data_IF_556980185853
#
_entry.id   IF_556980185853
#
_cell.length_a   1.000
_cell.length_b   1.000
_cell.length_c   1.000
_cell.angle_alpha   90.00
_cell.angle_beta   90.00
_cell.angle_gamma   90.00
#
_symmetry.space_group_name_H-M   'P 1'
#
loop_
_entity.id
_entity.type
_entity.pdbx_description
1 polymer ?
#
# COMPACT_ATOMS: atom_id res chain seq x y z
N UNK A 1 27.26 -70.39 -13.94
CA UNK A 1 28.25 -69.72 -13.71
C UNK A 1 28.62 -68.60 -14.55
N UNK A 2 28.64 -67.35 -14.04
CA UNK A 2 28.83 -66.22 -14.42
C UNK A 2 27.97 -65.42 -15.48
N UNK A 3 27.52 -64.06 -15.07
CA UNK A 3 27.83 -63.06 -15.03
C UNK A 3 28.23 -61.95 -16.22
N UNK A 4 27.94 -60.75 -16.63
CA UNK A 4 27.32 -59.59 -16.03
C UNK A 4 27.48 -58.59 -17.50
N UNK A 5 25.95 -58.82 -17.53
CA UNK A 5 26.17 -56.80 -18.81
C UNK A 5 24.96 -56.07 -17.93
N UNK A 6 25.15 -55.89 -16.88
CA UNK A 6 24.07 -54.63 -16.49
C UNK A 6 24.23 -53.71 -17.31
N UNK A 7 23.81 -52.91 -18.11
CA UNK A 7 23.84 -51.73 -18.17
C UNK A 7 22.87 -51.32 -16.97
N UNK A 8 23.51 -50.23 -16.03
CA UNK A 8 22.70 -49.84 -14.95
C UNK A 8 22.21 -48.64 -15.51
N UNK A 9 20.66 -48.52 -14.45
CA UNK A 9 20.20 -47.82 -14.68
C UNK A 9 20.63 -46.09 -14.11
N UNK A 10 22.08 -46.25 -14.23
CA UNK A 10 22.80 -44.96 -14.11
C UNK A 10 23.50 -44.62 -15.21
N UNK A 11 22.33 -44.27 -16.15
CA UNK A 11 22.43 -43.40 -17.17
C UNK A 11 21.22 -42.49 -17.11
N UNK A 12 20.84 -42.20 -15.75
CA UNK A 12 20.39 -40.49 -15.79
C UNK A 12 20.92 -39.70 -16.15
N UNK A 13 21.52 -39.10 -17.47
CA UNK A 13 22.00 -38.15 -17.04
C UNK A 13 21.26 -36.96 -16.05
N UNK A 14 22.37 -37.15 -15.27
CA UNK A 14 21.93 -35.32 -14.63
C UNK A 14 22.10 -34.09 -15.24
N UNK A 15 21.06 -34.29 -15.78
CA UNK A 15 20.57 -32.77 -16.51
C UNK A 15 21.11 -31.59 -15.62
N UNK A 16 22.11 -30.83 -15.75
CA UNK A 16 22.14 -29.79 -15.00
C UNK A 16 21.47 -28.70 -14.94
N UNK A 17 20.10 -28.68 -14.12
CA UNK A 17 19.69 -27.99 -14.73
C UNK A 17 19.87 -26.54 -14.15
N UNK A 18 19.78 -25.30 -14.82
CA UNK A 18 19.96 -24.11 -14.52
C UNK A 18 18.12 -23.01 -14.18
N UNK A 19 18.05 -22.87 -13.08
CA UNK A 19 16.83 -22.71 -12.77
C UNK A 19 17.61 -21.02 -12.80
N UNK A 20 16.75 -20.35 -14.09
CA UNK A 20 16.47 -19.12 -14.13
C UNK A 20 15.55 -18.66 -13.42
N UNK A 21 15.51 -17.57 -12.66
CA UNK A 21 15.00 -16.85 -11.84
C UNK A 21 15.04 -15.53 -12.11
N UNK A 22 13.98 -14.74 -13.28
CA UNK A 22 14.10 -13.31 -13.32
C UNK A 22 12.83 -12.57 -12.81
N UNK A 23 12.21 -13.05 -12.08
CA UNK A 23 11.17 -12.32 -11.57
C UNK A 23 10.85 -10.98 -10.76
N UNK A 24 10.55 -10.05 -11.04
CA UNK A 24 10.04 -8.62 -10.73
C UNK A 24 8.82 -8.77 -9.95
N UNK A 25 9.40 -8.32 -9.00
CA UNK A 25 7.66 -8.25 -8.06
C UNK A 25 7.59 -6.79 -7.78
N UNK A 26 6.02 -6.21 -7.49
CA UNK A 26 5.45 -4.98 -7.20
C UNK A 26 5.82 -5.23 -5.89
N UNK A 27 5.87 -3.57 -5.39
CA UNK A 27 6.34 -3.51 -3.92
C UNK A 27 4.45 -3.56 -3.37
N UNK A 28 3.95 -4.17 -2.65
CA UNK A 28 2.64 -4.24 -2.31
C UNK A 28 2.57 -3.94 -0.98
N UNK A 29 2.10 -2.14 -0.79
CA UNK A 29 2.00 -1.10 0.80
C UNK A 29 0.72 -0.62 0.71
N UNK A 30 -0.49 -0.72 -0.36
CA UNK A 30 -1.46 -0.18 -0.25
C UNK A 30 -2.14 -0.36 1.77
N UNK A 31 -2.07 -1.79 1.74
CA UNK A 31 -2.80 -2.32 2.97
C UNK A 31 -2.20 -1.61 4.27
N UNK A 32 -0.97 -0.79 4.05
CA UNK A 32 -0.29 -0.07 5.35
C UNK A 32 -0.88 1.22 5.40
N UNK A 33 -1.64 1.57 4.86
CA UNK A 33 -2.64 3.08 5.15
C UNK A 33 -3.43 2.37 5.90
N UNK A 34 -4.00 1.29 5.89
CA UNK A 34 -5.17 0.94 6.74
C UNK A 34 -4.62 0.20 8.38
N UNK A 35 -5.66 0.21 9.32
CA UNK A 35 -5.56 -0.23 10.55
C UNK A 35 -6.74 -1.70 10.18
N UNK A 36 -5.49 -2.69 10.55
CA UNK A 36 -5.98 -4.09 10.36
C UNK A 36 -6.52 -4.93 11.82
N UNK A 37 -7.49 -5.47 11.43
CA UNK A 37 -7.99 -6.58 12.45
C UNK A 37 -8.15 -8.05 11.79
N UNK A 38 -7.77 -8.84 12.44
CA UNK A 38 -7.98 -10.25 12.02
C UNK A 38 -9.33 -10.54 12.98
N UNK A 39 -10.43 -10.84 12.42
CA UNK A 39 -11.90 -11.50 13.12
C UNK A 39 -12.59 -12.78 13.36
N UNK A 40 -12.61 -12.89 14.53
CA UNK A 40 -13.05 -14.34 14.56
C UNK A 40 -14.14 -15.18 13.86
N UNK A 41 -14.78 -15.98 14.03
CA UNK A 41 -15.31 -17.20 12.94
C UNK A 41 -17.04 -16.80 13.31
N UNK A 42 -17.46 -16.04 14.72
CA UNK A 42 -18.78 -15.69 14.47
C UNK A 42 -18.63 -13.90 14.49
N UNK A 43 -17.60 -13.11 14.60
CA UNK A 43 -16.83 -11.73 14.61
C UNK A 43 -17.57 -11.39 13.19
N UNK A 44 -18.47 -9.93 13.52
CA UNK A 44 -18.59 -9.22 12.38
C UNK A 44 -18.09 -7.63 12.23
N UNK A 45 -17.50 -7.25 11.51
CA UNK A 45 -16.91 -5.69 11.46
C UNK A 45 -17.79 -4.77 11.73
N UNK A 46 -18.30 -4.04 12.80
CA UNK A 46 -19.00 -3.08 12.98
C UNK A 46 -18.43 -1.98 13.10
N UNK A 47 -19.13 -0.76 12.45
CA UNK A 47 -18.57 0.84 12.66
C UNK A 47 -19.56 1.03 13.52
N UNK A 48 -19.45 2.05 14.52
CA UNK A 48 -19.74 3.11 15.62
C UNK A 48 -19.65 4.13 15.47
N UNK A 49 -20.70 5.24 15.12
CA UNK A 49 -20.93 6.74 14.64
C UNK A 49 -20.71 6.96 16.48
N UNK A 50 -19.48 7.39 16.83
CA UNK A 50 -19.29 8.40 18.21
C UNK A 50 -18.85 9.76 17.71
N UNK A 51 -19.23 10.37 16.80
CA UNK A 51 -19.25 11.23 16.26
C UNK A 51 -19.40 12.59 17.35
N UNK A 52 -18.36 13.32 18.44
CA UNK A 52 -18.98 14.05 19.25
C UNK A 52 -19.89 15.51 18.51
N UNK A 53 -19.75 15.92 17.49
CA UNK A 53 -20.70 16.49 16.84
C UNK A 53 -21.96 16.11 16.53
N UNK A 54 -22.12 15.20 16.65
CA UNK A 54 -23.31 14.33 16.67
C UNK A 54 -23.83 14.63 15.35
N UNK A 55 -23.15 14.69 14.55
CA UNK A 55 -23.27 14.39 12.73
C UNK A 55 -22.96 12.78 12.38
N UNK A 56 -24.38 12.76 11.06
CA UNK A 56 -23.97 11.33 10.18
C UNK A 56 -22.85 11.23 9.73
N UNK A 57 -21.73 10.21 9.81
CA UNK A 57 -20.88 10.20 8.82
C UNK A 57 -21.31 8.79 7.75
N UNK A 58 -20.40 9.00 6.52
CA UNK A 58 -20.26 8.03 5.47
C UNK A 58 -19.07 7.31 5.50
N UNK A 59 -18.79 6.32 5.03
CA UNK A 59 -17.46 5.17 4.71
C UNK A 59 -17.69 4.71 3.11
N UNK A 60 -16.56 4.54 2.73
CA UNK A 60 -16.33 4.09 1.47
C UNK A 60 -15.93 2.38 1.81
N UNK A 61 -16.84 1.29 0.87
CA UNK A 61 -16.05 -0.05 1.17
C UNK A 61 -16.06 -0.72 -0.24
N UNK A 62 -15.14 -1.76 0.12
CA UNK A 62 -15.09 -2.25 -1.16
C UNK A 62 -15.76 -3.46 -1.32
N UNK A 63 -16.20 -4.31 -2.52
CA UNK A 63 -17.14 -5.40 -2.82
C UNK A 63 -16.68 -6.13 -3.38
N UNK A 64 -17.43 -7.49 -3.68
CA UNK A 64 -16.61 -8.67 -4.89
C UNK A 64 -16.40 -8.18 -5.93
N UNK A 65 -15.40 -8.46 -6.54
CA UNK A 65 -15.05 -7.66 -7.59
C UNK A 65 -14.01 -6.03 -7.92
N UNK A 66 -13.82 -5.64 -6.82
CA UNK A 66 -13.03 -4.85 -6.30
C UNK A 66 -13.87 -2.81 -6.71
N UNK A 67 -15.18 -3.07 -6.99
CA UNK A 67 -15.99 -1.99 -7.02
C UNK A 67 -15.93 -1.06 -5.31
N UNK A 68 -15.62 -0.20 -5.33
CA UNK A 68 -16.49 0.65 -4.70
C UNK A 68 -17.75 1.35 -4.07
N UNK A 69 -18.13 1.10 -3.23
CA UNK A 69 -19.57 1.73 -2.50
C UNK A 69 -19.31 2.61 -1.55
N UNK A 70 -20.56 3.37 -1.66
CA UNK A 70 -20.92 4.68 -0.52
C UNK A 70 -22.17 3.84 0.22
N UNK A 71 -21.10 3.93 1.38
CA UNK A 71 -22.70 3.55 2.74
C UNK A 71 -23.49 4.39 3.11
N UNK A 72 -24.89 4.06 3.26
CA UNK A 72 -25.80 4.96 4.12
C UNK A 72 -25.12 5.47 4.83
N UNK A 73 -25.35 6.69 5.70
CA UNK A 73 -25.43 7.82 6.30
C UNK A 73 -25.54 6.94 8.11
N UNK A 74 -24.28 6.70 8.71
CA UNK A 74 -24.78 6.22 9.72
C UNK A 74 -25.19 7.62 10.82
N UNK A 75 -26.09 7.23 11.86
CA UNK A 75 -26.44 8.27 12.69
C UNK A 75 -25.92 8.34 13.52
N UNK A 76 -25.45 9.15 14.43
CA UNK A 76 -24.76 9.57 16.18
C UNK A 76 -25.52 8.44 16.95
N UNK A 77 -24.43 7.45 17.04
CA UNK A 77 -24.71 6.27 18.21
C UNK A 77 -25.37 4.99 17.53
N UNK A 78 -25.42 5.24 16.03
CA UNK A 78 -25.83 4.10 15.75
C UNK A 78 -24.38 2.78 15.15
N UNK A 79 -24.68 1.46 15.32
CA UNK A 79 -23.94 0.89 14.64
C UNK A 79 -24.29 0.17 13.31
N UNK A 80 -23.43 0.00 12.53
CA UNK A 80 -23.22 -0.31 10.90
C UNK A 80 -22.67 -1.04 10.71
N UNK A 81 -22.67 -2.10 10.17
CA UNK A 81 -21.96 -3.52 9.55
C UNK A 81 -21.29 -3.09 8.03
N UNK A 82 -20.21 -3.95 8.51
CA UNK A 82 -18.94 -3.55 7.34
C UNK A 82 -19.30 -5.04 6.71
N UNK A 83 -19.78 -5.02 5.37
CA UNK A 83 -19.81 -6.21 4.43
C UNK A 83 -18.73 -6.70 4.25
N UNK A 84 -18.59 -7.92 5.10
CA UNK A 84 -17.39 -8.91 4.20
C UNK A 84 -17.79 -9.49 3.15
N UNK A 85 -16.36 -9.82 2.25
CA UNK A 85 -16.55 -9.75 0.57
C UNK A 85 -15.38 -11.24 0.26
N UNK A 86 -15.24 -12.00 -0.30
CA UNK A 86 -14.55 -12.59 -1.06
C UNK A 86 -13.79 -12.16 -1.87
N UNK A 87 -12.09 -12.82 -1.83
CA UNK A 87 -11.16 -12.39 -2.93
C UNK A 87 -10.69 -13.76 -3.88
N UNK A 88 -10.48 -13.95 -4.59
CA UNK A 88 -10.10 -14.84 -5.38
C UNK A 88 -8.88 -14.78 -5.73
N UNK A 89 -7.56 -15.59 -5.94
CA UNK A 89 -6.17 -15.82 -6.52
C UNK A 89 -6.47 -15.49 -8.22
N UNK A 90 -5.58 -15.86 -9.37
CA UNK A 90 -5.53 -16.28 -10.13
C UNK A 90 -5.68 -17.79 -10.10
N UNK A 91 -5.79 -18.44 -11.36
CA UNK A 91 -5.84 -19.53 -11.32
C UNK A 91 -4.88 -20.26 -11.85
N UNK A 92 -3.75 -21.14 -10.94
CA UNK A 92 -2.57 -21.78 -11.33
C UNK A 92 -2.65 -23.63 -11.67
N UNK A 93 -2.46 -24.10 -12.38
CA UNK A 93 -2.58 -24.86 -13.01
C UNK A 93 -0.79 -25.95 -12.89
N UNK A 94 -1.43 -27.78 -12.66
CA UNK A 94 0.00 -28.80 -12.94
C UNK A 94 -0.46 -29.76 -13.32
N UNK A 95 0.40 -30.61 -14.33
CA UNK A 95 -0.39 -31.84 -14.43
C UNK A 95 -0.70 -33.43 -13.83
N UNK A 96 -1.23 -34.02 -13.85
CA UNK A 96 -1.58 -35.12 -12.92
C UNK A 96 -0.65 -35.86 -13.06
N UNK A 97 -0.02 -36.43 -14.49
CA UNK A 97 0.73 -36.99 -14.73
C UNK A 97 2.24 -37.41 -13.79
N UNK A 98 2.64 -35.30 -13.55
CA UNK A 98 3.47 -35.70 -12.72
C UNK A 98 3.38 -35.99 -11.31
N UNK A 99 2.46 -35.53 -10.77
CA UNK A 99 2.27 -35.43 -9.54
C UNK A 99 1.77 -37.22 -9.05
N UNK A 100 1.00 -37.90 -9.81
CA UNK A 100 0.81 -39.30 -9.65
C UNK A 100 2.29 -40.24 -9.97
N UNK A 101 3.11 -39.94 -11.01
CA UNK A 101 4.44 -40.14 -10.97
C UNK A 101 5.42 -40.11 -9.43
N UNK A 102 4.95 -39.11 -8.83
CA UNK A 102 5.87 -38.10 -7.39
C UNK A 102 6.91 -37.84 -8.27
N UNK A 103 6.37 -36.94 -9.12
CA UNK A 103 8.05 -36.23 -10.52
C UNK A 103 7.53 -34.77 -10.13
N UNK A 104 6.49 -34.63 -9.13
CA UNK A 104 6.39 -33.01 -9.09
C UNK A 104 6.70 -32.90 -7.80
N UNK A 105 8.31 -32.08 -8.41
CA UNK A 105 9.20 -31.50 -7.33
C UNK A 105 7.85 -31.01 -6.22
N UNK A 106 9.10 -30.97 -5.16
CA UNK A 106 7.93 -29.78 -4.13
C UNK A 106 8.43 -28.07 -4.42
N UNK A 107 9.58 -27.92 -5.39
CA UNK A 107 9.71 -27.12 -5.58
C UNK A 107 8.49 -26.43 -6.98
N UNK A 108 7.70 -26.83 -7.14
CA UNK A 108 6.29 -26.82 -8.62
C UNK A 108 5.27 -26.54 -7.77
N UNK A 109 5.44 -26.97 -6.53
CA UNK A 109 4.16 -27.24 -5.59
C UNK A 109 4.13 -25.60 -5.10
N UNK A 110 5.42 -25.69 -4.48
CA UNK A 110 5.50 -24.09 -3.47
C UNK A 110 5.85 -22.55 -4.66
N UNK A 111 5.95 -23.03 -5.88
CA UNK A 111 5.79 -21.99 -6.81
C UNK A 111 5.03 -21.62 -6.92
N UNK A 112 3.55 -22.61 -7.17
CA UNK A 112 2.00 -22.47 -7.65
C UNK A 112 1.25 -21.96 -6.12
N UNK A 113 2.14 -22.70 -5.13
CA UNK A 113 1.49 -21.46 -3.51
C UNK A 113 2.08 -19.76 -4.00
N UNK A 114 2.96 -20.11 -4.02
CA UNK A 114 3.76 -18.38 -3.77
C UNK A 114 3.09 -17.69 -5.23
N UNK A 115 3.11 -18.06 -6.25
CA UNK A 115 2.40 -17.40 -7.47
C UNK A 115 1.15 -17.32 -7.13
N UNK A 116 0.22 -17.98 -6.50
CA UNK A 116 -1.30 -17.82 -5.66
C UNK A 116 -1.90 -16.84 -4.85
N UNK A 117 -0.42 -16.94 -3.85
CA UNK A 117 -0.29 -16.35 -3.23
C UNK A 117 0.12 -14.74 -3.14
N UNK A 118 0.67 -14.19 -3.96
CA UNK A 118 1.00 -12.89 -4.51
C UNK A 118 0.11 -12.70 -5.59
N UNK A 119 -0.70 -13.25 -6.28
CA UNK A 119 -1.64 -13.07 -6.73
C UNK A 119 -3.08 -12.10 -6.30
N UNK A 120 -3.05 -12.99 -5.18
CA UNK A 120 -4.02 -12.49 -4.36
C UNK A 120 -3.49 -10.73 -3.42
N UNK A 121 -1.96 -11.15 -2.96
CA UNK A 121 -1.78 -9.80 -2.46
C UNK A 121 -1.51 -9.08 -2.93
N UNK A 122 -1.79 -8.84 -4.56
CA UNK A 122 -1.52 -7.37 -5.61
C UNK A 122 -3.01 -7.19 -5.75
N UNK A 123 -4.14 -8.42 -6.09
CA UNK A 123 -5.38 -7.75 -5.91
C UNK A 123 -5.93 -6.80 -4.26
N UNK A 124 -5.14 -7.43 -3.68
CA UNK A 124 -5.81 -7.00 -1.89
C UNK A 124 -4.79 -5.29 -2.16
N UNK A 125 -4.30 -5.28 -2.71
CA UNK A 125 -3.09 -3.94 -2.78
C UNK A 125 -3.61 -2.92 -3.73
N UNK A 126 -4.22 -3.31 -4.64
CA UNK A 126 -5.20 -2.68 -6.03
C UNK A 126 -6.62 -1.87 -5.16
N UNK A 127 -6.80 -3.11 -4.52
CA UNK A 127 -8.78 -2.50 -3.85
C UNK A 127 -7.74 -1.48 -2.88
N UNK A 128 -6.92 -1.86 -1.72
CA UNK A 128 -7.00 -0.78 -0.81
C UNK A 128 -6.07 0.67 -1.45
N UNK A 129 -5.55 0.42 -2.62
CA UNK A 129 -5.47 1.89 -3.34
C UNK A 129 -6.25 2.31 -3.92
N UNK A 130 -7.28 1.46 -4.75
CA UNK A 130 -8.63 2.07 -4.82
C UNK A 130 -9.36 2.75 -4.09
N UNK A 131 -9.69 2.06 -2.74
CA UNK A 131 -10.12 3.02 -1.95
C UNK A 131 -9.46 4.14 -1.44
N UNK A 132 -8.48 4.27 -0.87
CA UNK A 132 -7.69 5.10 -0.54
C UNK A 132 -7.53 6.27 -1.63
N UNK A 133 -7.50 6.29 -2.76
CA UNK A 133 -8.12 7.25 -3.56
C UNK A 133 -9.31 7.43 -3.70
N UNK A 134 -10.23 7.00 -3.43
CA UNK A 134 -11.66 7.40 -2.90
C UNK A 134 -11.50 7.94 -1.76
N UNK A 135 -10.20 8.56 -1.00
CA UNK A 135 -10.45 9.45 -0.31
C UNK A 135 -10.08 10.54 -0.14
N UNK A 136 -9.63 11.30 -1.77
CA UNK A 136 -9.01 12.41 -1.62
C UNK A 136 -10.13 13.15 -2.03
N UNK A 137 -10.05 14.15 -1.79
CA UNK A 137 -11.44 15.33 -1.97
C UNK A 137 -10.87 16.63 -1.18
N UNK A 138 -12.72 16.88 -1.21
CA UNK A 138 -12.76 18.19 -0.20
C UNK A 138 -13.13 17.91 1.36
N UNK A 139 -12.66 18.63 1.91
CA UNK A 139 -13.02 18.12 3.33
C UNK A 139 -14.13 19.09 3.75
N UNK A 140 -15.21 18.49 4.51
CA UNK A 140 -16.75 19.43 4.74
C UNK A 140 -16.74 19.26 5.80
N UNK A 141 -16.59 20.40 6.52
CA UNK A 141 -16.23 20.36 8.16
C UNK A 141 -17.98 20.15 9.00
N UNK A 142 -18.41 19.15 9.51
CA UNK A 142 -19.65 18.37 10.37
C UNK A 142 -19.49 17.37 9.57
N UNK A 143 -19.17 16.98 8.40
CA UNK A 143 -19.14 15.68 7.70
C UNK A 143 -18.05 14.74 7.93
N UNK A 144 -16.93 15.33 7.39
CA UNK A 144 -15.53 14.73 7.13
C UNK A 144 -14.11 15.31 8.58
N UNK A 145 -15.02 16.08 8.93
CA UNK A 145 -14.30 16.67 10.11
C UNK A 145 -15.00 17.70 11.47
N UNK A 146 -14.46 17.71 12.57
CA UNK A 146 -15.32 18.82 13.58
C UNK A 146 -13.82 19.22 14.18
N UNK A 147 -13.71 20.30 13.98
CA UNK A 147 -12.87 21.27 15.10
C UNK A 147 -13.62 21.77 16.22
N UNK A 148 -12.93 21.18 17.25
CA UNK A 148 -14.05 20.97 18.61
C UNK A 148 -13.15 22.41 19.28
N UNK A 149 -11.97 22.81 18.76
CA UNK A 149 -11.31 23.92 19.42
C UNK A 149 -10.86 25.21 18.08
N UNK A 150 -11.98 26.36 18.48
CA UNK A 150 -12.17 27.21 17.83
C UNK A 150 -10.75 28.33 17.43
N UNK A 151 -9.66 27.86 18.20
CA UNK A 151 -8.68 28.59 18.23
C UNK A 151 -7.63 28.19 16.90
N UNK A 152 -8.17 26.65 16.18
CA UNK A 152 -7.69 25.94 14.88
C UNK A 152 -8.39 27.12 13.68
N UNK A 153 -7.48 28.18 13.27
CA UNK A 153 -8.03 29.05 11.96
C UNK A 153 -7.55 28.19 10.72
N UNK A 154 -7.04 27.30 10.52
CA UNK A 154 -6.12 26.89 9.10
C UNK A 154 -6.20 25.51 8.99
N UNK A 155 -6.96 24.89 9.29
CA UNK A 155 -7.37 23.16 9.26
C UNK A 155 -7.58 23.11 7.18
N UNK A 156 -6.30 21.85 6.99
CA UNK A 156 -7.06 22.12 5.36
C UNK A 156 -7.87 21.61 5.09
N UNK A 157 -8.72 21.73 3.82
CA UNK A 157 -9.50 21.45 2.92
C UNK A 157 -9.70 20.82 2.18
N UNK A 158 -8.59 20.00 1.75
CA UNK A 158 -8.06 19.27 0.89
C UNK A 158 -6.87 18.23 1.02
N UNK A 159 -6.56 17.08 1.13
CA UNK A 159 -6.00 16.25 0.72
C UNK A 159 -5.12 15.74 -0.53
N UNK A 160 -5.66 16.56 -1.97
CA UNK A 160 -4.96 17.25 -3.19
C UNK A 160 -4.51 18.23 -2.75
N UNK A 161 -3.01 17.95 -3.40
CA UNK A 161 -1.91 18.94 -3.42
C UNK A 161 -1.32 19.30 -4.67
N UNK A 162 -2.08 20.37 -5.78
CA UNK A 162 -1.78 20.50 -6.70
C UNK A 162 -0.59 21.57 -7.07
N UNK A 163 0.44 21.13 -7.86
CA UNK A 163 1.85 22.40 -7.83
C UNK A 163 2.21 22.12 -9.58
N UNK A 164 1.54 21.80 -10.26
CA UNK A 164 1.83 21.66 -11.56
C UNK A 164 2.01 23.09 -12.09
N UNK A 165 1.36 24.45 -11.32
CA UNK A 165 1.81 25.64 -11.89
C UNK A 165 2.80 26.37 -11.40
N UNK A 166 3.80 25.35 -10.96
CA UNK A 166 4.97 25.84 -10.23
C UNK A 166 6.12 25.91 -11.57
N UNK A 167 7.16 26.70 -11.74
CA UNK A 167 8.20 26.70 -12.24
C UNK A 167 9.19 25.42 -12.43
N UNK A 168 9.18 24.76 -10.78
CA UNK A 168 10.11 23.89 -10.25
C UNK A 168 9.61 22.28 -11.09
N UNK A 169 10.54 21.39 -12.04
CA UNK A 169 10.24 20.31 -12.28
C UNK A 169 11.00 19.07 -11.04
N UNK A 170 10.34 17.75 -11.24
CA UNK A 170 10.33 16.68 -10.80
C UNK A 170 10.00 16.57 -9.25
N UNK A 171 10.68 15.97 -8.16
CA UNK A 171 10.65 16.06 -6.76
C UNK A 171 11.32 16.84 -6.20
N UNK A 172 10.47 18.15 -5.91
CA UNK A 172 11.76 19.41 -5.29
C UNK A 172 10.73 19.61 -4.30
N UNK A 173 11.63 20.78 -3.53
CA UNK A 173 11.12 20.96 -2.13
C UNK A 173 10.02 22.23 -2.38
N UNK A 174 9.15 22.48 -2.90
CA UNK A 174 7.90 22.39 -3.28
C UNK A 174 6.83 21.63 -2.69
N UNK A 175 7.47 20.42 -2.81
CA UNK A 175 6.22 19.68 -3.00
C UNK A 175 6.34 19.30 -1.62
N UNK A 176 8.01 18.89 -0.55
CA UNK A 176 7.70 18.84 0.77
C UNK A 176 7.41 19.39 1.34
N UNK A 177 7.50 20.93 1.28
CA UNK A 177 6.49 21.94 1.90
C UNK A 177 5.07 21.93 1.91
N UNK A 178 4.68 21.61 0.67
CA UNK A 178 3.46 21.21 0.62
C UNK A 178 2.64 19.88 1.47
N UNK A 179 3.50 18.88 1.42
CA UNK A 179 3.19 18.09 1.99
C UNK A 179 3.50 18.69 3.70
N UNK A 180 4.54 18.79 4.31
CA UNK A 180 4.87 19.43 5.40
C UNK A 180 3.69 20.51 5.85
N UNK A 181 3.28 21.47 4.97
CA UNK A 181 2.02 22.99 5.06
C UNK A 181 1.09 22.00 5.52
N UNK A 182 0.60 20.98 4.78
CA UNK A 182 -0.38 20.33 5.39
C UNK A 182 -0.68 19.48 6.72
N UNK A 183 0.40 18.81 7.06
CA UNK A 183 0.40 17.73 7.83
C UNK A 183 0.19 19.02 9.39
N UNK A 184 1.13 20.13 9.03
CA UNK A 184 1.34 21.17 10.46
C UNK A 184 -0.31 21.86 10.82
N UNK A 185 -1.03 21.76 9.59
CA UNK A 185 -2.38 22.40 9.93
C UNK A 185 -3.28 21.28 10.72
N UNK A 186 -2.85 19.79 10.36
CA UNK A 186 -3.73 19.02 11.13
C UNK A 186 -3.79 19.02 12.89
N UNK A 187 -2.79 19.19 13.13
CA UNK A 187 -2.32 19.30 15.04
C UNK A 187 -2.59 17.74 15.42
N UNK A 188 -3.87 17.99 16.35
CA UNK A 188 -3.71 16.74 17.15
C UNK A 188 -5.54 16.13 16.51
N UNK A 189 -5.52 14.95 16.38
CA UNK A 189 -7.09 14.06 16.16
C UNK A 189 -7.32 13.04 17.67
N UNK A 190 -8.23 13.31 17.56
CA UNK A 190 -8.13 12.61 19.10
C UNK A 190 -7.10 12.12 20.37
N UNK A 191 -6.87 13.35 20.38
CA UNK A 191 -5.68 13.76 21.23
C UNK A 191 -4.12 13.16 20.99
N UNK A 192 -4.36 12.25 19.53
CA UNK A 192 -3.01 12.13 18.81
C UNK A 192 -2.43 12.96 18.11
N UNK A 193 -1.06 13.54 18.29
CA UNK A 193 -0.61 14.33 17.09
C UNK A 193 -0.60 13.56 15.74
N UNK A 194 -1.14 14.31 14.94
CA UNK A 194 -0.89 14.46 13.38
C UNK A 194 0.11 14.17 12.94
N UNK A 195 1.10 13.10 12.39
CA UNK A 195 2.54 13.03 11.89
C UNK A 195 2.49 12.65 10.32
N UNK A 196 3.84 12.79 9.71
CA UNK A 196 3.88 12.44 8.68
C UNK A 196 4.35 10.87 9.13
N UNK A 197 3.96 9.91 8.16
CA UNK A 197 5.18 8.33 8.70
C UNK A 197 5.76 8.29 7.06
N UNK A 198 4.87 7.94 5.85
CA UNK A 198 5.36 7.93 5.00
C UNK A 198 5.49 8.33 3.41
N UNK A 199 6.02 8.72 2.69
CA UNK A 199 5.98 9.44 1.31
C UNK A 199 6.09 8.67 0.00
N UNK A 200 5.40 8.15 -0.75
CA UNK A 200 5.37 7.40 -1.65
C UNK A 200 6.04 7.69 -2.38
N UNK A 201 6.26 7.46 -3.82
CA UNK A 201 6.96 8.48 -4.95
C UNK A 201 7.60 7.28 -6.22
N UNK A 202 8.06 7.48 -7.16
CA UNK A 202 8.11 6.78 -8.25
C UNK A 202 9.57 6.78 -7.86
N UNK A 203 10.17 5.70 -8.58
CA UNK A 203 11.88 5.58 -8.73
C UNK A 203 12.66 6.51 -9.31
N UNK A 204 11.85 7.09 -10.30
CA UNK A 204 12.67 8.31 -11.35
C UNK A 204 12.79 9.53 -10.26
N UNK A 205 11.58 10.09 -9.72
CA UNK A 205 11.16 10.87 -8.70
C UNK A 205 12.24 10.86 -7.71
N UNK A 206 12.60 9.36 -7.08
CA UNK A 206 13.38 9.93 -5.99
C UNK A 206 14.74 10.02 -6.58
N UNK A 207 15.22 9.78 -8.04
CA UNK A 207 16.09 10.26 -8.17
C UNK A 207 16.37 11.80 -8.33
N UNK A 208 15.28 12.19 -8.81
CA UNK A 208 15.63 13.81 -8.84
C UNK A 208 15.18 14.68 -7.28
N UNK A 209 14.93 13.86 -6.07
CA UNK A 209 15.45 14.23 -4.98
C UNK A 209 16.81 14.46 -4.50
N UNK A 210 17.51 12.75 -5.10
CA UNK A 210 18.69 12.58 -4.93
C UNK A 210 19.64 13.69 -5.22
N UNK A 211 18.96 14.38 -6.42
CA UNK A 211 19.70 15.50 -7.63
C UNK A 211 19.99 17.16 -6.35
N UNK A 212 18.47 17.04 -5.94
CA UNK A 212 17.91 18.02 -5.10
C UNK A 212 19.35 18.43 -3.49
N UNK A 213 19.24 17.58 -3.32
CA UNK A 213 19.99 16.73 -2.00
C UNK A 213 21.19 16.64 -2.35
N UNK A 214 22.11 17.04 -2.87
CA UNK A 214 23.10 16.97 -3.33
C UNK A 214 23.44 18.36 -3.77
N UNK A 215 22.50 19.09 -4.13
CA UNK A 215 22.72 20.99 -4.32
C UNK A 215 23.03 21.13 -3.29
N UNK A 216 25.02 21.21 -3.22
CA UNK A 216 25.54 21.40 -1.80
C UNK A 216 25.38 23.74 -1.73
N UNK A 217 25.11 23.32 -0.18
CA UNK A 217 25.57 24.94 0.45
C UNK A 217 27.16 24.27 0.29
N UNK A 218 27.77 25.71 0.09
CA UNK A 218 29.36 25.58 0.11
C UNK A 218 29.90 25.17 1.16
N UNK A 219 31.09 24.14 0.75
CA UNK A 219 32.03 24.23 2.05
C UNK A 219 32.59 24.69 2.72
N UNK A 220 33.32 24.84 3.98
CA UNK A 220 33.51 25.83 4.31
C UNK A 220 34.47 27.23 4.04
N UNK A 221 33.97 28.31 3.47
CA UNK A 221 34.05 29.36 2.83
C UNK A 221 33.60 29.56 1.67
N UNK A 222 32.84 28.96 1.33
CA UNK A 222 31.94 29.13 -0.03
C UNK A 222 30.89 29.68 -0.17
N UNK A 223 30.79 30.69 -0.53
CA UNK A 223 29.64 31.63 -1.06
C UNK A 223 28.79 30.54 -1.37
N UNK A 224 26.86 30.92 -0.19
CA UNK A 224 25.94 29.89 -0.46
C UNK A 224 25.28 30.62 -2.19
N UNK A 225 25.52 29.95 -2.54
CA UNK A 225 24.72 30.19 -4.54
C UNK A 225 23.16 30.51 -4.31
N UNK A 226 22.48 29.88 -3.41
CA UNK A 226 20.60 29.68 -3.04
C UNK A 226 20.37 29.41 -1.58
N UNK A 227 20.30 29.71 -0.55
CA UNK A 227 20.38 29.52 0.65
C UNK A 227 18.79 28.65 0.55
N UNK A 228 17.55 29.02 -0.16
CA UNK A 228 16.59 28.74 -0.19
C UNK A 228 16.22 26.90 -0.87
N UNK A 229 17.13 26.96 -1.65
CA UNK A 229 17.38 25.69 -2.28
C UNK A 229 18.37 24.52 -1.83
N UNK A 230 19.37 25.32 -0.83
CA UNK A 230 20.66 23.97 -0.64
C UNK A 230 19.84 23.16 0.79
N UNK A 231 20.63 22.02 0.52
CA UNK A 231 20.04 21.07 2.01
C UNK A 231 21.94 21.61 2.80
N UNK A 232 21.49 21.37 4.46
CA UNK A 232 23.03 21.56 4.86
C UNK A 232 22.94 20.21 4.99
N UNK A 233 24.73 19.69 5.25
CA UNK A 233 25.55 18.70 4.55
C UNK A 233 25.29 17.47 5.72
N UNK A 234 24.79 18.07 7.22
CA UNK A 234 24.77 17.02 7.93
C UNK A 234 23.15 16.45 7.88
N UNK A 235 21.95 16.98 7.82
CA UNK A 235 20.82 16.26 6.95
C UNK A 235 20.85 15.49 5.69
N UNK A 236 21.77 16.42 4.61
CA UNK A 236 21.86 15.49 3.79
C UNK A 236 22.96 14.21 3.43
N UNK A 237 24.34 13.63 5.08
CA UNK A 237 24.69 12.55 5.16
C UNK A 237 23.70 11.88 5.85
N UNK A 238 22.45 12.26 6.47
CA UNK A 238 21.92 11.56 7.16
C UNK A 238 21.15 10.95 6.09
N UNK A 239 20.31 11.47 5.53
CA UNK A 239 19.44 10.68 4.11
C UNK A 239 20.26 10.09 3.47
N UNK A 240 21.39 10.04 2.79
CA UNK A 240 22.29 9.36 2.27
C UNK A 240 23.00 7.89 2.91
N UNK A 241 22.75 8.02 4.16
CA UNK A 241 23.05 7.16 4.90
C UNK A 241 21.68 5.90 5.59
N UNK A 242 20.65 6.57 4.96
CA UNK A 242 19.47 5.70 6.60
C UNK A 242 18.07 6.07 5.16
N UNK A 243 18.25 6.48 3.69
CA UNK A 243 17.27 6.77 3.14
C UNK A 243 15.79 7.32 3.90
N UNK A 244 16.00 8.15 5.34
CA UNK A 244 15.22 8.66 6.14
C UNK A 244 15.10 10.02 5.56
N UNK A 245 14.42 10.83 5.67
CA UNK A 245 14.16 12.41 6.02
C UNK A 245 14.57 12.53 7.42
N UNK A 246 15.57 13.30 7.87
CA UNK A 246 15.63 13.68 9.22
C UNK A 246 14.50 14.29 9.25
N UNK A 247 14.10 15.03 10.25
CA UNK A 247 13.66 16.03 10.36
C UNK A 247 12.85 16.94 9.23
N UNK A 248 12.40 16.40 8.46
CA UNK A 248 11.51 16.93 7.50
C UNK A 248 10.15 17.81 7.94
N UNK A 249 10.91 19.52 8.03
CA UNK A 249 9.58 20.16 9.36
C UNK A 249 9.55 19.91 10.58
N UNK A 250 10.48 19.12 11.38
CA UNK A 250 10.06 18.55 12.62
C UNK A 250 10.26 17.24 12.42
N UNK A 251 9.95 16.36 11.44
CA UNK A 251 9.26 15.08 11.29
C UNK A 251 9.88 14.60 10.87
N UNK A 252 10.07 12.58 11.52
CA UNK A 252 10.91 12.29 10.42
C UNK A 252 10.16 11.23 9.69
N UNK A 253 9.99 10.98 8.70
CA UNK A 253 9.40 10.51 7.27
C UNK A 253 10.23 9.54 6.44
N UNK A 254 9.75 8.29 6.27
CA UNK A 254 10.25 7.24 5.07
C UNK A 254 9.77 7.94 3.67
N UNK A 255 10.60 8.00 2.97
CA UNK A 255 10.63 8.04 1.25
C UNK A 255 10.87 6.21 0.67
N UNK A 256 9.53 6.02 0.63
CA UNK A 256 8.87 5.09 0.14
C UNK A 256 9.23 4.88 -1.55
N UNK A 257 10.26 4.59 -2.65
CA UNK A 257 9.99 4.47 -4.12
C UNK A 257 9.18 3.17 -3.86
N UNK A 258 8.17 3.36 -5.16
CA UNK A 258 7.43 1.98 -5.35
C UNK A 258 7.80 2.11 -7.18
N UNK A 259 7.43 1.16 -7.39
CA UNK A 259 8.27 0.33 -8.90
C UNK A 259 6.58 0.52 -10.13
N UNK A 260 5.53 0.66 -8.86
CA UNK A 260 4.08 0.80 -9.64
C UNK A 260 3.66 1.86 -10.00
N UNK A 261 4.49 3.44 -9.26
CA UNK A 261 3.91 4.35 -9.19
C UNK A 261 4.88 5.17 -10.39
N UNK A 262 3.82 5.78 -11.28
CA UNK A 262 4.15 6.57 -12.24
C UNK A 262 4.48 8.00 -11.76
N UNK A 263 5.54 9.01 -12.94
CA UNK A 263 6.16 9.96 -12.04
C UNK A 263 4.62 11.02 -12.24
N UNK A 264 5.19 12.17 -11.63
CA UNK A 264 4.47 13.87 -11.60
C UNK A 264 3.41 13.54 -10.35
N UNK A 265 3.44 12.57 -9.63
CA UNK A 265 2.65 12.21 -8.51
C UNK A 265 3.49 11.60 -7.44
N UNK A 266 2.93 12.15 -5.58
CA UNK A 266 3.30 11.87 -4.80
C UNK A 266 2.17 11.20 -4.10
N UNK A 267 2.54 10.10 -3.19
CA UNK A 267 1.17 9.91 -2.22
C UNK A 267 2.10 9.59 -0.78
N UNK A 268 1.26 10.40 0.01
CA UNK A 268 2.08 10.32 1.95
C UNK A 268 0.38 10.03 2.55
N UNK A 269 1.19 9.18 3.79
CA UNK A 269 -0.02 8.83 4.74
C UNK A 269 0.71 9.37 6.17
N UNK A 270 -0.04 9.80 7.38
CA UNK A 270 0.04 10.05 8.49
C UNK A 270 0.23 9.09 9.50
N UNK A 271 0.08 9.03 10.69
CA UNK A 271 -0.02 8.10 12.03
C UNK A 271 -1.32 8.08 12.15
N UNK A 272 -2.14 8.57 11.43
CA UNK A 272 -4.07 8.48 11.44
C UNK A 272 -4.08 7.30 10.09
N UNK A 273 -4.12 6.07 10.58
CA UNK A 273 -5.08 5.09 9.67
C UNK A 273 -6.13 5.61 8.52
N UNK A 274 -5.88 5.60 7.30
CA UNK A 274 -7.38 6.18 6.33
C UNK A 274 -8.26 5.29 6.33
N UNK A 275 -8.49 4.18 7.15
CA UNK A 275 -9.69 3.50 7.31
C UNK A 275 -9.28 1.84 8.35
N UNK A 276 -10.32 1.25 7.59
CA UNK A 276 -9.92 -0.22 8.53
C UNK A 276 -9.98 -1.23 7.44
N UNK A 277 -9.14 -2.22 7.59
CA UNK A 277 -8.83 -3.92 6.53
C UNK A 277 -9.03 -4.65 7.87
N UNK A 278 -10.16 -5.62 7.36
CA UNK A 278 -10.62 -6.49 8.23
C UNK A 278 -10.30 -8.27 7.58
N UNK A 279 -9.90 -8.97 8.22
CA UNK A 279 -9.27 -10.55 7.49
C UNK A 279 -10.56 -11.80 8.17
N UNK A 280 -10.92 -12.39 7.84
CA UNK A 280 -11.47 -13.52 8.52
C UNK A 280 -10.78 -15.15 8.01
N UNK A 281 -9.50 -15.53 8.69
CA UNK A 281 -9.23 -16.52 7.83
C UNK A 281 -9.94 -17.34 7.77
N UNK A 282 -10.50 -18.18 8.97
CA UNK A 282 -11.49 -19.06 9.12
C UNK A 282 -12.13 -19.83 8.53
N UNK A 283 -12.69 -18.01 7.32
CA UNK A 283 -13.52 -18.39 5.92
C UNK A 283 -12.17 -18.60 4.77
N UNK A 284 -11.23 -18.45 4.87
CA UNK A 284 -10.51 -18.92 4.02
C UNK A 284 -10.25 -20.24 3.24
N UNK A 285 -10.05 -20.27 2.00
CA UNK A 285 -10.87 -21.70 1.49
C UNK A 285 -9.47 -22.12 0.31
N UNK A 286 -9.00 -22.77 0.21
CA UNK A 286 -7.98 -23.79 -1.02
C UNK A 286 -9.08 -24.26 -1.82
N UNK A 287 -9.02 -23.70 -3.11
CA UNK A 287 -10.51 -24.32 -4.17
C UNK A 287 -9.32 -25.13 -4.81
N UNK A 288 -9.55 -26.62 -4.87
CA UNK A 288 -8.79 -27.33 -6.29
C UNK A 288 -9.79 -28.04 -6.73
N UNK A 289 -10.11 -27.75 -7.76
CA UNK A 289 -11.00 -27.80 -8.80
C UNK A 289 -10.41 -29.27 -9.76
N UNK A 290 -11.01 -30.28 -9.61
CA UNK A 290 -10.60 -31.79 -9.88
C UNK A 290 -11.58 -32.28 -10.95
N UNK A 291 -11.25 -33.01 -11.85
CA UNK A 291 -11.32 -33.80 -13.14
C UNK A 291 -12.32 -33.53 -14.07
N UNK A 292 -11.42 -33.51 -15.38
CA UNK A 292 -12.14 -34.76 -16.33
C UNK A 292 -10.67 -34.91 -16.50
N UNK A 293 -10.29 -36.26 -17.22
CA UNK A 293 -9.82 -37.43 -17.30
C UNK A 293 -9.63 -36.98 -18.86
N UNK A 294 -9.60 -35.53 -19.40
CA UNK A 294 -9.67 -34.98 -20.90
C UNK A 294 -8.72 -34.40 -20.95
N UNK A 295 -8.60 -33.35 -20.01
CA UNK A 295 -7.27 -32.57 -20.31
C UNK A 295 -6.18 -32.53 -19.13
N UNK A 296 -6.02 -33.48 -18.19
CA UNK A 296 -4.60 -34.10 -17.47
C UNK A 296 -4.13 -32.90 -16.57
N UNK A 297 -5.21 -31.79 -16.11
CA UNK A 297 -4.61 -30.62 -14.87
C UNK A 297 -5.40 -30.48 -14.13
N UNK A 298 -4.69 -30.67 -12.72
CA UNK A 298 -5.46 -30.02 -11.66
C UNK A 298 -4.90 -28.54 -11.31
N UNK A 299 -6.58 -28.11 -11.16
CA UNK A 299 -6.26 -26.32 -11.44
C UNK A 299 -6.11 -25.89 -9.72
N UNK A 300 -5.48 -24.88 -9.09
CA UNK A 300 -5.47 -24.55 -8.09
C UNK A 300 -5.66 -22.94 -7.56
N UNK A 301 -6.86 -22.46 -6.61
CA UNK A 301 -6.50 -21.36 -6.39
C UNK A 301 -6.73 -20.75 -4.92
N UNK A 302 -6.59 -20.08 -4.53
CA UNK A 302 -7.02 -19.66 -3.10
C UNK A 302 -8.25 -18.42 -3.12
N UNK A 303 -9.03 -18.78 -1.69
CA UNK A 303 -10.15 -17.65 -1.53
C UNK A 303 -10.01 -17.01 0.03
N UNK A 304 -9.74 -15.78 -0.03
CA UNK A 304 -9.99 -14.80 1.18
C UNK A 304 -10.87 -14.52 1.49
N UNK A 305 -11.13 -14.11 2.89
CA UNK A 305 -12.54 -13.59 3.23
C UNK A 305 -12.35 -12.31 4.13
N UNK A 306 -13.00 -10.73 3.49
CA UNK A 306 -12.18 -9.88 3.77
C UNK A 306 -12.85 -8.69 3.81
N UNK A 307 -12.78 -7.66 4.14
CA UNK A 307 -13.61 -6.35 4.63
C UNK A 307 -12.81 -5.35 4.42
N UNK A 308 -13.27 -4.29 3.77
CA UNK A 308 -12.18 -2.86 3.69
C UNK A 308 -13.55 -1.41 4.51
N UNK A 309 -13.03 -0.81 4.92
CA UNK A 309 -14.06 0.41 5.41
C UNK A 309 -13.12 1.86 5.28
N UNK A 310 -13.16 3.10 4.19
CA UNK A 310 -12.38 4.05 4.53
C UNK A 310 -13.81 4.96 4.93
N UNK A 311 -13.61 5.71 6.18
CA UNK A 311 -14.45 6.79 6.97
C UNK A 311 -14.36 7.71 6.38
N UNK A 312 -15.49 8.98 5.65
CA UNK A 312 -15.06 10.45 5.28
C UNK A 312 -14.54 11.09 6.92
N UNK A 313 -14.36 10.55 7.79
CA UNK A 313 -13.87 11.36 9.02
C UNK A 313 -11.97 11.13 9.01
N UNK A 314 -11.23 9.78 7.72
CA UNK A 314 -10.34 9.75 8.40
C UNK A 314 -9.69 9.81 7.00
N UNK A 315 -10.67 10.46 6.09
CA UNK A 315 -9.65 10.54 4.65
C UNK A 315 -8.28 11.36 5.11
N UNK A 316 -8.57 12.63 5.83
CA UNK A 316 -7.46 13.29 5.88
C UNK A 316 -5.98 12.93 6.58
N UNK A 317 -5.83 11.40 7.05
CA UNK A 317 -4.97 10.69 7.28
C UNK A 317 -4.08 10.22 5.96
N UNK A 318 -4.38 10.77 4.55
CA UNK A 318 -3.77 10.37 3.63
C UNK A 318 -3.52 11.25 2.50
N UNK A 319 -3.19 11.63 1.51
CA UNK A 319 -3.08 12.53 0.42
C UNK A 319 -2.05 12.63 -0.57
N UNK A 320 -2.43 13.39 -1.55
CA UNK A 320 -1.64 13.22 -2.97
C UNK A 320 -1.08 14.86 -3.17
N UNK A 321 -0.13 14.52 -3.98
CA UNK A 321 0.46 16.11 -4.26
C UNK A 321 0.45 15.70 -5.53
N UNK A 322 0.30 16.44 -6.81
CA UNK A 322 0.62 16.81 -8.09
C UNK A 322 1.64 17.49 -8.27
N UNK A 323 2.46 17.45 -9.10
CA UNK A 323 4.00 18.34 -9.61
C UNK A 323 4.59 17.97 -11.25
N UNK A 324 4.84 18.84 -11.73
CA UNK A 324 5.32 19.06 -13.20
C UNK A 324 6.61 17.92 -13.11
N UNK A 325 6.55 17.05 -14.33
CA UNK A 325 7.61 15.65 -14.61
C UNK A 325 8.53 16.96 -15.59
#
# INVERSE_FOLDING_TARGET
MHKTGGASIIEFNSYRKLVIDSLIMSQNVGLNFFESATLAEDELPIIVNNNNARKPIVYHSASEGGGTYLSPQIEYGKEEEVRTYFITSDEKWYNVDNAIQGRTPTEIIDNINRDVADSLDIKLDEIAWTLAKTALGIFTEGTDYYVYDKRVKNFPTTNILNLTGLSDTGLSPAVFKAIGGYILRLGKIGGIPVRLKNIYVAPEAMMDCWDWVDIVAGFSGGTVVDPKKTVPSDVRNAIWRTGIMPDLLGQNANLIPLNTMEPGEVFFDTTIPIGYFWTKPSLDKDMIKDNTYEDNRIYYKVRKCVGHAVLSTKKIGFGQVKYNV
#
